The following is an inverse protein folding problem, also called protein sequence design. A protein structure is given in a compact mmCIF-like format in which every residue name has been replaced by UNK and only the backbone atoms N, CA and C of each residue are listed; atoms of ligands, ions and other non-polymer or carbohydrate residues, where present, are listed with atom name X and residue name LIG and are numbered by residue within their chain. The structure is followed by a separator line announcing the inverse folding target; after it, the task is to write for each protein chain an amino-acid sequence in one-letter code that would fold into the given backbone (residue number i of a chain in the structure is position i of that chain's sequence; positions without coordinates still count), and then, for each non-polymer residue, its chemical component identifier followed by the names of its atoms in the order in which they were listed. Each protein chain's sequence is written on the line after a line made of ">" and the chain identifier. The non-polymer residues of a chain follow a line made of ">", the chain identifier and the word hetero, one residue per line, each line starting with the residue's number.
data_IF_621561979925
#
_entry.id   IF_621561979925
#
_cell.length_a   1.000
_cell.length_b   1.000
_cell.length_c   1.000
_cell.angle_alpha   90.00
_cell.angle_beta   90.00
_cell.angle_gamma   90.00
#
_symmetry.space_group_name_H-M   'P 1'
#
loop_
_entity.id
_entity.type
_entity.pdbx_description
1 polymer ?
#
# COMPACT_ATOMS: atom_id res chain seq x y z
N UNK A 1 11.08 -2.04 29.96
CA UNK A 1 11.34 -3.14 29.07
C UNK A 1 11.12 -3.05 27.63
N UNK A 2 10.49 -1.84 27.45
CA UNK A 2 9.45 -1.50 26.15
C UNK A 2 10.89 -0.93 25.23
N UNK A 3 11.31 -0.09 26.07
CA UNK A 3 12.43 0.49 24.83
C UNK A 3 13.48 -0.04 24.59
N UNK A 4 13.35 -1.60 25.11
CA UNK A 4 14.90 -2.22 24.24
C UNK A 4 14.10 -2.79 23.00
N UNK A 5 12.80 -3.45 22.93
CA UNK A 5 11.85 -4.38 22.30
C UNK A 5 12.44 -3.39 20.65
N UNK A 6 12.01 -2.24 20.84
CA UNK A 6 11.70 -1.07 20.02
C UNK A 6 13.27 -0.67 18.90
N UNK A 7 14.06 -0.43 19.47
CA UNK A 7 15.41 -0.84 19.14
C UNK A 7 15.90 -2.05 18.32
N UNK A 8 15.39 -2.98 18.78
CA UNK A 8 15.72 -4.52 18.21
C UNK A 8 14.45 -4.85 16.97
N UNK A 9 13.42 -4.34 16.93
CA UNK A 9 12.90 -3.98 15.41
C UNK A 9 13.19 -3.27 14.78
N UNK A 10 13.58 -1.96 14.73
CA UNK A 10 13.94 -1.05 13.93
C UNK A 10 15.12 -1.10 13.53
N UNK A 11 16.23 -1.95 14.03
CA UNK A 11 17.76 -2.40 13.56
C UNK A 11 17.15 -3.95 12.64
N UNK A 12 15.82 -4.93 12.71
CA UNK A 12 15.52 -5.81 11.79
C UNK A 12 15.94 -5.21 10.49
N UNK A 13 16.39 -6.48 9.66
CA UNK A 13 16.83 -6.30 8.36
C UNK A 13 16.70 -7.82 7.89
N UNK A 14 15.69 -7.57 6.50
CA UNK A 14 15.50 -9.08 5.71
C UNK A 14 17.04 -9.06 4.80
N UNK A 15 17.35 -10.60 4.96
CA UNK A 15 18.48 -11.19 4.13
C UNK A 15 18.59 -10.43 3.00
N UNK A 16 17.37 -11.05 2.12
CA UNK A 16 16.71 -10.77 0.78
C UNK A 16 15.26 -10.36 0.63
N UNK A 17 14.87 -9.39 -0.21
CA UNK A 17 13.85 -9.23 -1.01
C UNK A 17 12.97 -10.43 -1.68
N UNK A 18 14.24 -11.15 -2.14
CA UNK A 18 13.38 -12.22 -2.91
C UNK A 18 13.09 -13.51 -2.26
N UNK A 19 13.53 -13.68 -1.21
CA UNK A 19 13.02 -14.52 -0.03
C UNK A 19 11.46 -14.92 0.32
N UNK A 20 10.61 -14.85 -0.15
CA UNK A 20 9.09 -14.91 0.24
C UNK A 20 8.83 -16.66 1.05
N UNK A 21 9.21 -16.80 1.91
CA UNK A 21 8.76 -18.17 3.11
C UNK A 21 7.05 -18.52 2.26
N UNK A 22 5.89 -17.67 2.86
CA UNK A 22 5.03 -17.20 2.58
C UNK A 22 4.03 -16.98 0.74
N UNK A 23 4.06 -18.16 0.03
CA UNK A 23 2.82 -18.29 -1.03
C UNK A 23 2.04 -17.09 -0.58
N UNK A 24 1.19 -16.79 -0.16
CA UNK A 24 0.14 -15.91 0.41
C UNK A 24 0.47 -14.48 -0.34
N UNK A 25 2.17 -13.99 0.40
CA UNK A 25 2.75 -13.10 -0.07
C UNK A 25 2.95 -13.15 -1.34
N UNK A 26 4.05 -14.25 -1.96
CA UNK A 26 4.20 -13.92 -3.50
C UNK A 26 2.77 -13.73 -4.31
N UNK A 27 1.69 -14.44 -4.21
CA UNK A 27 0.96 -13.45 -4.92
C UNK A 27 0.13 -12.17 -4.40
N UNK A 28 0.28 -12.07 -3.67
CA UNK A 28 -0.07 -10.48 -3.25
C UNK A 28 0.66 -9.76 -3.70
N UNK A 29 1.63 -9.63 -3.13
CA UNK A 29 2.88 -9.05 -3.62
C UNK A 29 3.02 -8.44 -5.47
N UNK A 30 2.53 -9.70 -6.06
CA UNK A 30 2.25 -9.73 -7.09
C UNK A 30 1.23 -8.44 -8.15
N UNK A 31 0.20 -8.05 -7.21
CA UNK A 31 -1.06 -7.64 -7.49
C UNK A 31 -0.86 -6.19 -7.28
N UNK A 32 -0.72 -5.56 -8.30
CA UNK A 32 -0.46 -3.99 -8.59
C UNK A 32 -1.81 -3.35 -8.03
N UNK A 33 -3.03 -3.58 -8.60
CA UNK A 33 -4.37 -2.74 -8.15
C UNK A 33 -4.19 -3.44 -6.82
N UNK A 34 -4.37 -1.51 -5.52
CA UNK A 34 -4.76 -2.03 -4.39
C UNK A 34 -6.02 -2.67 -3.72
N UNK A 35 -7.08 -2.24 -4.74
CA UNK A 35 -8.45 -2.88 -4.36
C UNK A 35 -8.13 -4.42 -4.34
N UNK A 36 -7.83 -4.63 -5.99
CA UNK A 36 -7.29 -6.19 -6.17
C UNK A 36 -6.89 -6.88 -5.18
N UNK A 37 -5.52 -6.23 -4.56
CA UNK A 37 -4.76 -6.66 -4.02
C UNK A 37 -5.51 -7.25 -2.37
N UNK A 38 -6.20 -5.92 -1.84
CA UNK A 38 -7.02 -6.13 -0.56
C UNK A 38 -8.11 -6.86 -0.94
N UNK A 39 -8.84 -7.56 -1.61
CA UNK A 39 -9.98 -8.63 -2.36
C UNK A 39 -9.07 -9.63 -1.80
N UNK A 40 -8.20 -9.84 -2.33
CA UNK A 40 -6.93 -11.02 -2.66
C UNK A 40 -6.13 -11.25 -1.09
N UNK A 41 -6.03 -10.53 -0.34
CA UNK A 41 -5.86 -10.80 1.04
C UNK A 41 -6.93 -11.14 1.65
N UNK A 42 -7.85 -10.50 1.77
CA UNK A 42 -9.45 -10.67 2.08
C UNK A 42 -9.60 -12.58 1.60
N UNK A 43 -9.56 -12.56 0.42
CA UNK A 43 -10.55 -14.11 0.43
C UNK A 43 -8.97 -15.11 0.11
N UNK A 44 -7.66 -14.82 0.42
CA UNK A 44 -6.91 -15.91 0.83
C UNK A 44 -6.94 -16.28 2.38
N UNK A 45 -6.81 -14.77 3.09
CA UNK A 45 -7.16 -15.26 4.68
C UNK A 45 -8.35 -15.99 4.97
N UNK A 46 -9.53 -15.60 4.41
CA UNK A 46 -10.45 -16.74 4.53
C UNK A 46 -10.75 -18.43 3.74
N UNK A 47 -9.15 -18.50 2.77
CA UNK A 47 -9.35 -19.75 2.30
C UNK A 47 -8.16 -19.90 3.51
N UNK A 48 -7.14 -19.41 4.22
CA UNK A 48 -6.26 -20.23 4.85
C UNK A 48 -7.32 -20.40 6.24
N UNK A 49 -7.74 -19.88 6.77
CA UNK A 49 -8.58 -20.36 8.08
C UNK A 49 -9.79 -21.23 7.55
N UNK A 50 -10.24 -21.60 5.82
CA UNK A 50 -11.18 -22.68 6.25
C UNK A 50 -10.45 -24.09 5.70
N UNK A 51 -9.05 -23.88 5.39
CA UNK A 51 -7.84 -25.04 5.02
C UNK A 51 -7.39 -25.73 6.16
N UNK A 52 -7.71 -25.35 7.15
CA UNK A 52 -7.56 -25.26 8.85
C UNK A 52 -9.14 -26.22 8.69
N UNK A 53 -9.94 -26.23 8.28
CA UNK A 53 -11.38 -26.61 8.27
C UNK A 53 -11.68 -27.87 7.45
N UNK A 54 -10.66 -28.48 6.35
CA UNK A 54 -10.70 -29.69 5.92
C UNK A 54 -11.50 -29.51 4.43
N UNK A 55 -11.62 -28.00 3.81
CA UNK A 55 -11.92 -27.98 2.81
C UNK A 55 -11.36 -27.56 1.74
N UNK A 56 -11.43 -28.30 0.50
CA UNK A 56 -10.27 -28.70 -0.55
C UNK A 56 -10.28 -27.50 -1.26
N UNK A 57 -9.20 -27.43 -2.33
CA UNK A 57 -8.20 -26.21 -2.73
C UNK A 57 -9.13 -25.98 -4.68
N UNK A 58 -10.74 -26.38 -4.57
CA UNK A 58 -11.48 -26.06 -5.63
C UNK A 58 -12.29 -24.84 -5.91
N UNK A 59 -12.01 -23.38 -5.04
CA UNK A 59 -12.63 -22.60 -5.38
C UNK A 59 -11.32 -21.83 -6.17
N UNK A 60 -10.20 -21.69 -6.51
CA UNK A 60 -9.23 -20.72 -7.36
C UNK A 60 -9.88 -21.13 -9.28
N UNK A 61 -10.94 -21.56 -9.12
CA UNK A 61 -10.91 -21.92 -10.76
C UNK A 61 -12.53 -20.99 -11.27
N UNK A 62 -13.09 -20.59 -10.09
CA UNK A 62 -14.80 -20.00 -9.89
C UNK A 62 -14.32 -18.03 -10.07
N UNK A 63 -13.09 -17.26 -9.42
CA UNK A 63 -13.24 -15.87 -9.34
C UNK A 63 -11.52 -15.52 -10.29
N UNK A 64 -11.39 -15.92 -11.10
CA UNK A 64 -10.53 -15.16 -12.40
C UNK A 64 -10.89 -13.47 -12.33
N UNK A 65 -12.24 -13.11 -11.87
CA UNK A 65 -12.51 -12.08 -12.18
C UNK A 65 -11.85 -11.04 -11.30
N UNK A 66 -11.12 -10.97 -10.69
CA UNK A 66 -9.80 -10.18 -9.76
C UNK A 66 -8.50 -10.36 -10.89
N UNK A 67 -8.49 -11.19 -11.28
CA UNK A 67 -7.26 -11.32 -12.54
C UNK A 67 -7.67 -10.51 -13.91
N UNK A 68 -8.78 -10.62 -14.24
CA UNK A 68 -9.82 -9.31 -15.23
C UNK A 68 -9.26 -7.87 -15.37
N UNK A 69 -8.54 -6.78 -15.77
CA UNK A 69 -8.23 -5.85 -15.26
C UNK A 69 -9.90 -5.21 -15.86
N UNK A 70 -10.81 -5.95 -15.91
CA UNK A 70 -11.98 -4.52 -16.61
C UNK A 70 -13.07 -4.89 -15.60
N UNK A 71 -13.59 -4.08 -14.79
CA UNK A 71 -14.99 -4.32 -13.91
C UNK A 71 -15.92 -4.08 -15.13
N UNK A 72 -17.35 -4.53 -15.01
CA UNK A 72 -18.59 -3.93 -15.91
C UNK A 72 -18.72 -3.07 -16.24
N UNK A 73 -19.30 -2.74 -17.26
CA UNK A 73 -19.48 -1.81 -18.27
C UNK A 73 -20.49 -0.23 -17.08
N UNK A 74 -21.52 -1.55 -16.27
CA UNK A 74 -22.23 -0.32 -15.48
C UNK A 74 -21.70 -0.14 -14.25
N UNK A 75 -20.67 -0.41 -13.53
CA UNK A 75 -19.70 0.12 -12.64
C UNK A 75 -19.03 0.93 -12.87
N UNK A 76 -18.83 1.21 -14.05
CA UNK A 76 -18.01 2.43 -15.00
C UNK A 76 -18.71 3.76 -14.93
N UNK A 77 -20.34 3.59 -15.44
CA UNK A 77 -20.52 4.79 -15.40
C UNK A 77 -21.20 5.32 -14.07
N UNK A 78 -21.40 4.55 -12.54
CA UNK A 78 -21.38 5.29 -11.75
C UNK A 78 -20.07 5.77 -10.92
N UNK A 79 -19.29 5.04 -11.24
CA UNK A 79 -17.75 5.29 -10.43
C UNK A 79 -17.18 6.92 -11.14
N UNK A 80 -17.04 6.77 -12.60
CA UNK A 80 -16.58 8.13 -13.82
C UNK A 80 -16.62 9.15 -13.16
N UNK A 81 -18.48 9.75 -12.90
CA UNK A 81 -18.96 10.33 -12.14
C UNK A 81 -18.22 11.18 -10.68
N UNK A 82 -17.61 10.15 -10.03
CA UNK A 82 -17.87 10.33 -8.59
C UNK A 82 -16.62 9.96 -8.01
N UNK A 83 -15.80 9.70 -8.54
CA UNK A 83 -14.18 9.53 -7.73
C UNK A 83 -13.24 8.84 -8.69
N UNK A 84 -12.02 9.41 -8.41
CA UNK A 84 -10.93 8.52 -9.54
C UNK A 84 -10.51 7.13 -9.02
N UNK A 85 -11.35 6.35 -9.01
CA UNK A 85 -11.42 4.65 -9.05
C UNK A 85 -10.20 4.24 -9.14
N UNK A 86 -9.16 4.72 -10.35
CA UNK A 86 -8.50 4.70 -10.76
C UNK A 86 -7.13 4.35 -10.03
N UNK A 87 -7.10 5.34 -9.09
CA UNK A 87 -5.80 5.45 -8.10
C UNK A 87 -5.43 4.32 -7.37
N UNK A 88 -4.02 3.55 -7.79
CA UNK A 88 -4.05 2.60 -6.52
C UNK A 88 -4.06 1.49 -8.09
N UNK A 89 -4.93 1.40 -8.69
CA UNK A 89 -5.12 0.53 -9.57
C UNK A 89 -4.07 -0.09 -11.07
N UNK A 90 -3.57 1.15 -11.66
CA UNK A 90 -2.23 1.12 -12.72
C UNK A 90 -1.15 0.98 -12.60
N UNK A 91 -0.81 0.89 -11.35
CA UNK A 91 1.21 1.00 -11.55
C UNK A 91 2.19 0.59 -12.16
N UNK A 92 2.54 1.44 -12.48
CA UNK A 92 3.82 0.90 -13.35
C UNK A 92 4.05 -0.23 -13.66
N UNK A 93 4.51 -1.03 -14.55
CA UNK A 93 5.17 -2.31 -14.88
C UNK A 93 6.35 -2.64 -13.74
N UNK A 94 6.55 -3.64 -12.96
CA UNK A 94 7.97 -3.59 -12.40
C UNK A 94 9.36 -3.67 -13.27
N UNK A 95 10.35 -3.21 -13.20
CA UNK A 95 11.32 -3.57 -14.21
C UNK A 95 11.88 -5.13 -13.82
N UNK A 96 12.69 -5.42 -14.85
CA UNK A 96 13.09 -6.88 -14.64
C UNK A 96 14.06 -7.05 -13.33
N UNK A 97 13.64 -7.82 -12.57
CA UNK A 97 14.32 -8.33 -11.33
C UNK A 97 14.27 -7.19 -10.18
N UNK A 98 13.12 -6.31 -10.62
CA UNK A 98 12.50 -5.22 -9.40
C UNK A 98 10.74 -5.93 -8.34
N UNK A 99 11.35 -5.55 -7.13
CA UNK A 99 10.38 -5.96 -6.57
C UNK A 99 9.74 -4.80 -5.69
N UNK A 100 8.70 -4.67 -5.27
CA UNK A 100 8.03 -4.02 -4.28
C UNK A 100 8.37 -4.59 -2.98
N UNK A 101 8.27 -3.85 -2.14
CA UNK A 101 9.26 -3.83 -0.74
C UNK A 101 8.73 -3.07 0.31
N UNK A 102 7.68 -1.87 -0.24
CA UNK A 102 6.71 -1.14 0.62
C UNK A 102 5.65 -0.86 -0.05
N UNK A 103 4.56 -0.50 0.49
CA UNK A 103 3.09 0.06 0.09
C UNK A 103 2.68 1.25 1.22
N UNK A 104 2.70 2.21 0.74
CA UNK A 104 1.98 2.93 1.03
C UNK A 104 0.20 3.71 0.53
N UNK A 105 -0.33 3.25 1.57
CA UNK A 105 -1.80 3.32 0.86
C UNK A 105 -2.56 5.06 1.62
N UNK A 106 -2.72 6.10 1.15
CA UNK A 106 -3.65 7.16 1.05
C UNK A 106 -4.74 7.12 0.78
N UNK A 107 -5.42 6.78 1.88
CA UNK A 107 -7.41 7.14 1.78
C UNK A 107 -7.91 7.72 2.60
N UNK A 108 -9.11 8.61 2.29
CA UNK A 108 -9.90 9.46 3.08
C UNK A 108 -11.09 8.67 3.05
N UNK A 109 -11.55 8.77 4.24
CA UNK A 109 -13.20 8.28 4.81
C UNK A 109 -14.10 9.60 4.32
N UNK A 110 -15.01 9.07 3.11
CA UNK A 110 -16.41 10.02 3.04
C UNK A 110 -17.38 9.48 3.16
N UNK A 111 -18.36 10.27 3.45
CA UNK A 111 -19.76 9.79 3.21
C UNK A 111 -20.64 10.38 1.80
N UNK A 112 -21.15 8.67 1.29
CA UNK A 112 -22.20 9.27 0.33
C UNK A 112 -23.59 8.88 0.74
N UNK A 113 -24.44 9.93 0.30
CA UNK A 113 -25.69 9.46 0.36
C UNK A 113 -26.15 9.03 -1.02
N UNK A 114 -27.09 7.88 -1.03
CA UNK A 114 -27.49 6.71 -2.04
C UNK A 114 -28.30 7.13 -2.40
N UNK A 115 -29.24 6.75 -3.74
CA UNK A 115 -30.50 7.23 -4.19
C UNK A 115 -31.48 6.96 -2.93
N UNK A 116 -31.38 5.55 -2.34
CA UNK A 116 -32.24 5.17 -1.54
C UNK A 116 -32.67 6.06 -0.17
N UNK A 117 -31.35 7.50 -0.02
CA UNK A 117 -31.33 8.23 1.32
C UNK A 117 -30.25 7.85 2.27
N UNK A 118 -30.09 6.24 2.05
CA UNK A 118 -29.48 5.99 3.04
C UNK A 118 -28.01 6.77 3.07
N UNK A 119 -26.67 7.20 4.00
CA UNK A 119 -25.83 7.85 4.09
C UNK A 119 -24.79 6.60 4.23
N UNK A 120 -23.86 6.16 3.47
CA UNK A 120 -22.85 5.11 3.60
C UNK A 120 -21.52 6.05 3.53
N UNK A 121 -20.68 5.17 4.37
CA UNK A 121 -19.36 5.41 4.48
C UNK A 121 -18.46 4.86 3.30
N UNK A 122 -17.86 5.28 3.00
CA UNK A 122 -16.83 5.08 1.73
C UNK A 122 -15.22 4.86 2.04
N UNK A 123 -14.43 4.23 1.82
CA UNK A 123 -12.63 4.58 1.30
C UNK A 123 -12.74 5.06 0.32
N UNK A 124 -12.28 6.19 0.21
CA UNK A 124 -11.63 6.60 -1.02
C UNK A 124 -9.83 6.49 -1.59
N UNK A 125 -9.32 6.07 -2.58
CA UNK A 125 -8.05 5.98 -2.54
C UNK A 125 -7.52 7.56 -3.03
N UNK A 126 -6.93 8.29 -2.35
CA UNK A 126 -6.09 9.37 -3.00
C UNK A 126 -4.54 9.08 -3.73
N UNK A 127 -4.04 8.42 -2.80
CA UNK A 127 -2.96 7.88 -3.72
C UNK A 127 -2.23 6.63 -3.19
N UNK A 128 -1.97 6.36 -3.93
CA UNK A 128 -0.69 4.36 -3.97
C UNK A 128 0.23 4.71 -4.17
N UNK A 129 1.50 4.91 -3.04
CA UNK A 129 3.17 4.64 -3.34
C UNK A 129 3.44 3.00 -3.21
N UNK A 130 4.18 3.23 -4.36
CA UNK A 130 4.92 1.42 -4.46
C UNK A 130 6.16 1.66 -4.07
N UNK A 131 6.99 1.59 -3.27
CA UNK A 131 8.56 1.23 -3.04
C UNK A 131 9.37 0.24 -3.16
N UNK A 132 10.16 0.36 -4.51
CA UNK A 132 10.28 -0.83 -5.19
C UNK A 132 11.81 -1.16 -4.61
N UNK A 133 12.42 -2.15 -5.04
CA UNK A 133 13.96 -2.07 -5.02
C UNK A 133 14.03 -3.16 -5.95
N UNK A 134 15.32 -3.10 -6.96
CA UNK A 134 16.10 -3.78 -7.74
C UNK A 134 17.62 -4.19 -7.42
N UNK A 135 17.89 -5.43 -7.77
CA UNK A 135 19.29 -5.34 -7.24
C UNK A 135 19.83 -5.26 -9.07
N UNK A 136 20.95 -4.50 -8.86
CA UNK A 136 21.49 -4.48 -9.94
C UNK A 136 23.14 -3.77 -9.52
N UNK A 137 24.38 -4.56 -10.00
CA UNK A 137 25.74 -4.04 -9.67
C UNK A 137 26.08 -4.29 -8.33
N UNK A 138 25.63 -5.30 -7.83
CA UNK A 138 25.89 -5.22 -6.78
C UNK A 138 25.63 -4.75 -5.65
N UNK A 139 24.30 -4.04 -5.90
CA UNK A 139 23.61 -3.03 -4.68
C UNK A 139 22.25 -3.06 -4.94
N UNK A 140 21.45 -2.79 -4.18
CA UNK A 140 19.61 -2.63 -4.16
C UNK A 140 19.97 -0.99 -4.43
N UNK A 141 18.74 -0.55 -5.69
CA UNK A 141 18.31 0.57 -6.22
C UNK A 141 17.14 0.70 -6.12
N UNK A 142 16.50 1.98 -5.19
CA UNK A 142 15.54 1.97 -4.55
C UNK A 142 14.94 3.03 -5.79
N UNK A 143 13.22 2.81 -6.05
CA UNK A 143 12.72 3.81 -6.77
C UNK A 143 11.13 3.81 -6.01
N UNK A 144 10.71 4.91 -5.95
CA UNK A 144 9.11 5.06 -5.40
C UNK A 144 8.56 5.51 -6.72
N UNK A 145 6.96 4.77 -6.97
CA UNK A 145 6.13 4.63 -7.96
C UNK A 145 4.83 5.01 -7.70
N UNK A 146 4.09 6.26 -8.59
CA UNK A 146 2.28 5.77 -8.33
C UNK A 146 1.81 5.91 -9.75
N UNK A 147 0.24 6.15 -9.37
CA UNK A 147 -0.27 5.79 -10.63
C UNK A 147 -0.19 7.05 -11.93
N UNK A 148 0.47 8.29 -11.19
CA UNK A 148 0.28 8.92 -11.86
C UNK A 148 1.63 9.68 -12.80
N UNK A 149 2.77 8.26 -12.28
CA UNK A 149 4.31 8.46 -13.26
C UNK A 149 5.17 9.94 -12.82
N UNK A 150 4.34 9.72 -11.40
CA UNK A 150 5.29 10.89 -10.55
C UNK A 150 7.00 11.12 -10.59
N UNK A 151 7.93 11.83 -10.47
CA UNK A 151 9.06 11.62 -10.02
C UNK A 151 9.21 11.85 -8.32
N UNK A 152 10.01 11.17 -8.04
CA UNK A 152 10.49 11.44 -6.48
C UNK A 152 11.93 11.02 -6.12
N UNK A 153 12.54 12.11 -5.37
CA UNK A 153 13.54 12.04 -4.35
C UNK A 153 13.64 11.39 -3.35
N UNK A 154 14.29 10.33 -3.41
CA UNK A 154 14.55 9.40 -1.86
C UNK A 154 16.09 9.36 -1.71
N UNK A 155 16.12 9.25 -0.15
CA UNK A 155 17.41 8.64 0.34
C UNK A 155 17.02 7.65 1.29
N UNK A 156 17.54 6.50 1.47
CA UNK A 156 19.38 6.02 0.07
C UNK A 156 18.40 5.95 -1.04
N UNK A 157 18.79 5.99 -2.18
CA UNK A 157 18.70 5.52 -3.38
C UNK A 157 18.99 4.31 -3.73
N UNK A 158 19.79 3.73 -2.81
CA UNK A 158 20.82 2.67 -3.57
C UNK A 158 21.51 1.87 -1.96
N UNK A 159 21.57 1.06 -1.76
CA UNK A 159 22.20 0.10 -0.64
C UNK A 159 22.93 -0.85 -1.09
N UNK A 160 23.98 -1.43 -0.48
CA UNK A 160 24.78 -2.80 -0.28
C UNK A 160 23.95 -4.22 0.02
N UNK A 161 22.67 -3.77 0.81
CA UNK A 161 22.21 -4.93 1.59
C UNK A 161 20.82 -3.75 1.89
N UNK A 162 20.12 -5.09 2.09
CA UNK A 162 18.30 -4.64 2.18
C UNK A 162 17.96 -3.69 3.45
N UNK A 163 17.44 -2.78 3.40
CA UNK A 163 17.09 -1.59 4.06
C UNK A 163 16.53 -2.08 5.55
N UNK A 164 17.33 -2.01 6.51
CA UNK A 164 16.39 -2.31 7.61
C UNK A 164 15.17 -1.32 8.38
N UNK A 165 14.28 -1.83 9.17
CA UNK A 165 12.82 -1.33 9.49
C UNK A 165 13.06 0.74 9.61
N UNK A 166 13.94 1.03 10.39
CA UNK A 166 14.80 2.31 10.72
C UNK A 166 14.92 3.15 9.00
N UNK A 167 15.55 2.35 8.28
CA UNK A 167 15.99 2.95 7.15
C UNK A 167 15.01 3.07 5.96
N UNK A 168 13.94 2.16 6.00
CA UNK A 168 12.64 2.07 5.61
C UNK A 168 11.71 3.33 5.52
N UNK A 169 12.00 3.55 6.83
CA UNK A 169 11.27 4.75 7.52
C UNK A 169 10.96 5.56 7.71
N UNK A 170 12.88 5.67 7.43
CA UNK A 170 13.69 7.07 7.31
C UNK A 170 13.31 7.82 5.82
N UNK A 171 13.03 6.05 4.75
CA UNK A 171 13.17 6.90 3.13
C UNK A 171 11.38 7.22 3.34
N UNK A 172 10.88 6.84 4.01
CA UNK A 172 9.30 6.53 3.47
C UNK A 172 8.95 8.34 4.39
N UNK A 173 9.26 8.62 5.20
CA UNK A 173 9.67 9.82 5.93
C UNK A 173 9.79 11.37 5.07
N UNK A 174 11.43 10.79 4.44
CA UNK A 174 12.18 11.76 3.69
C UNK A 174 11.66 11.53 1.97
N UNK A 175 11.40 10.61 1.64
CA UNK A 175 10.83 10.66 0.16
C UNK A 175 9.83 11.46 -0.46
N UNK A 176 10.31 12.62 -1.32
CA UNK A 176 9.78 13.44 -1.63
C UNK A 176 8.88 13.67 -3.10
N UNK A 177 8.32 14.13 -3.83
CA UNK A 177 8.12 14.09 -4.79
C UNK A 177 9.03 15.16 -5.75
N UNK A 178 9.48 15.29 -6.93
CA UNK A 178 10.34 16.10 -7.63
C UNK A 178 9.62 17.63 -8.08
N UNK A 179 7.95 16.96 -8.06
CA UNK A 179 7.31 18.02 -9.17
C UNK A 179 6.46 19.26 -8.11
N UNK A 180 6.73 20.28 -7.50
CA UNK A 180 6.04 21.09 -7.19
C UNK A 180 4.65 21.27 -6.90
N UNK A 181 4.27 20.90 -7.94
CA UNK A 181 2.48 21.01 -8.37
C UNK A 181 1.77 19.30 -7.48
N UNK A 182 3.17 18.51 -6.91
CA UNK A 182 2.57 17.47 -6.33
C UNK A 182 1.79 17.97 -4.81
N UNK A 183 0.78 16.92 -4.93
CA UNK A 183 -0.17 17.49 -3.72
C UNK A 183 0.81 17.69 -2.19
N UNK A 184 1.64 16.49 -1.55
CA UNK A 184 2.85 16.36 -0.59
C UNK A 184 3.99 17.58 -0.52
N UNK A 185 3.61 18.35 -1.46
CA UNK A 185 4.91 19.33 -1.48
C UNK A 185 6.60 18.54 -1.89
N UNK A 186 7.35 18.76 -1.72
CA UNK A 186 8.28 18.30 -0.73
C UNK A 186 8.32 17.51 1.11
N UNK A 187 7.70 17.42 1.01
CA UNK A 187 7.37 17.31 2.89
C UNK A 187 6.67 15.33 3.20
N UNK A 188 7.69 14.70 1.91
CA UNK A 188 7.49 12.86 2.77
C UNK A 188 6.65 12.87 2.00
N UNK A 189 6.42 10.87 1.93
CA UNK A 189 5.58 10.28 1.38
C UNK A 189 4.81 9.89 2.51
N UNK A 190 4.72 10.45 3.51
CA UNK A 190 3.81 10.12 4.97
C UNK A 190 3.74 11.28 5.56
N UNK A 191 4.88 11.92 5.54
CA UNK A 191 4.52 13.51 6.50
C UNK A 191 4.09 14.27 6.30
N UNK A 192 3.88 14.54 4.86
CA UNK A 192 2.99 15.60 4.99
C UNK A 192 1.65 14.84 4.79
N UNK A 193 0.37 13.49 4.78
CA UNK A 193 -0.40 13.61 4.98
C UNK A 193 -0.52 13.02 6.85
N UNK A 194 0.65 12.99 7.74
CA UNK A 194 0.18 13.30 8.47
C UNK A 194 -0.16 14.74 9.18
N UNK A 195 0.88 15.51 8.53
CA UNK A 195 0.32 16.64 8.80
C UNK A 195 -1.32 17.16 8.50
N UNK A 196 -1.79 16.50 7.46
CA UNK A 196 -3.14 17.10 7.00
C UNK A 196 -3.89 16.81 7.82
N UNK A 197 -3.83 15.38 8.51
CA UNK A 197 -4.67 14.88 9.72
C UNK A 197 -4.77 15.15 11.04
N UNK A 198 -3.61 15.58 11.52
CA UNK A 198 -2.89 16.99 12.31
C UNK A 198 -4.09 18.04 12.48
N UNK A 199 -3.99 18.67 11.29
CA UNK A 199 -4.34 20.23 11.06
C UNK A 199 -5.98 20.17 11.01
N UNK A 200 -6.26 19.29 10.30
CA UNK A 200 -8.13 18.76 10.64
C UNK A 200 -8.39 18.01 12.00
N UNK A 201 -7.73 17.65 12.91
CA UNK A 201 -8.47 17.03 13.85
C UNK A 201 -8.94 15.61 13.93
N UNK A 202 -8.61 14.80 12.74
CA UNK A 202 -9.03 13.49 12.25
C UNK A 202 -8.08 12.65 12.47
N UNK A 203 -6.97 13.06 13.45
CA UNK A 203 -6.30 12.05 14.29
C UNK A 203 -6.97 11.36 15.37
N UNK A 204 -7.88 12.02 15.64
CA UNK A 204 -8.19 11.69 16.96
C UNK A 204 -9.65 10.12 16.98
N UNK A 205 -9.26 9.43 16.90
CA UNK A 205 -10.32 8.17 16.43
C UNK A 205 -10.59 7.72 18.94
N UNK A 206 -12.05 8.27 18.79
CA UNK A 206 -12.56 7.82 19.85
C UNK A 206 -12.27 6.18 20.27
N UNK A 207 -11.52 5.70 21.22
CA UNK A 207 -11.32 4.41 21.78
C UNK A 207 -10.16 4.00 21.60
N UNK A 208 -9.36 4.71 20.31
CA UNK A 208 -8.22 4.39 20.08
C UNK A 208 -7.18 4.66 21.01
N UNK A 209 -7.10 6.62 21.18
CA UNK A 209 -6.51 7.29 22.45
C UNK A 209 -6.22 6.58 23.62
N UNK A 210 -7.79 5.70 24.08
CA UNK A 210 -7.81 5.64 25.24
C UNK A 210 -6.36 4.22 25.57
N UNK A 211 -6.12 3.87 24.62
CA UNK A 211 -5.10 2.90 24.92
C UNK A 211 -3.57 3.36 24.63
N UNK A 212 -3.06 4.41 24.56
CA UNK A 212 -2.08 5.16 23.72
C UNK A 212 -1.60 6.54 24.89
N UNK A 213 -2.54 6.10 26.27
CA UNK A 213 -2.35 6.24 27.48
C UNK A 213 -1.08 5.80 28.50
N UNK A 214 -0.02 5.11 27.95
CA UNK A 214 0.78 4.85 28.84
C UNK A 214 2.45 5.25 28.34
#
# INVERSE_FOLDING_TARGET
>A
MTEMKWHQELNWRPWSYTDFTDPTALIVNGIRGQLRRSNARTDLGLVYDKANSGGHLDWFADSDEWLHGSADEEVWEISSKMFNWRVGESLPEPLPGEIEIARVVISEWMHVDIESGERRKIEALQNVFSIRARWRSGRYRYRVVDDFDSEFSITPQSSRKTLTLAQLIDLLQSGRAASPDFQCRGTGLVEYWWGVELENDLWWVEGFNEDLKE
#
